data_IF_193559504984
#
_entry.id   IF_193559504984
#
_cell.length_a   1.000
_cell.length_b   1.000
_cell.length_c   1.000
_cell.angle_alpha   90.00
_cell.angle_beta   90.00
_cell.angle_gamma   90.00
#
_symmetry.space_group_name_H-M   'P 1'
#
loop_
_entity.id
_entity.type
_entity.pdbx_description
1 polymer ?
#
# COMPACT_ATOMS: atom_id res chain seq x y z
N UNK A 1 11.99 -14.72 19.30
CA UNK A 1 11.73 -13.38 18.50
C UNK A 1 11.31 -13.97 17.21
N UNK A 2 10.34 -13.09 16.90
CA UNK A 2 9.08 -13.03 16.60
C UNK A 2 9.71 -13.82 14.57
N UNK A 3 9.42 -14.12 13.77
CA UNK A 3 9.49 -14.40 12.35
C UNK A 3 8.33 -14.77 11.31
N UNK A 4 8.79 -13.94 10.18
CA UNK A 4 7.24 -13.94 9.29
C UNK A 4 7.08 -15.36 8.81
N UNK A 5 6.21 -16.13 9.05
CA UNK A 5 5.95 -17.73 8.71
C UNK A 5 4.82 -17.51 7.58
N UNK A 6 4.03 -16.56 8.11
CA UNK A 6 3.02 -16.66 6.74
C UNK A 6 2.53 -15.27 6.39
N UNK A 7 2.15 -15.07 5.11
CA UNK A 7 1.82 -13.65 4.40
C UNK A 7 0.74 -14.07 3.24
N UNK A 8 -0.45 -13.03 3.72
CA UNK A 8 -1.58 -13.71 2.99
C UNK A 8 -1.84 -12.32 1.86
N UNK A 9 -2.04 -12.76 0.57
CA UNK A 9 -2.84 -11.73 -0.28
C UNK A 9 -3.79 -12.29 -0.60
N UNK A 10 -4.93 -10.98 -1.11
CA UNK A 10 -5.94 -11.53 -2.27
C UNK A 10 -5.84 -10.13 -3.05
N UNK A 11 -6.25 -11.00 -3.87
CA UNK A 11 -6.34 -9.99 -5.54
C UNK A 11 -7.39 -10.41 -6.94
N UNK A 12 -7.28 -9.83 -7.36
CA UNK A 12 -8.46 -10.00 -8.35
C UNK A 12 -8.05 -10.72 -9.67
N UNK A 13 -8.53 -11.98 -10.06
CA UNK A 13 -7.90 -12.45 -11.68
C UNK A 13 -8.64 -12.86 -12.51
N UNK A 14 -8.97 -12.54 -13.05
CA UNK A 14 -10.09 -12.82 -14.46
C UNK A 14 -11.53 -12.62 -13.55
N UNK A 15 -11.91 -11.86 -12.98
CA UNK A 15 -13.06 -11.08 -12.34
C UNK A 15 -13.27 -12.24 -10.85
N UNK A 16 -12.31 -13.01 -10.68
CA UNK A 16 -12.41 -13.74 -9.37
C UNK A 16 -11.69 -13.26 -8.38
N UNK A 17 -11.33 -13.46 -7.08
CA UNK A 17 -11.07 -12.60 -6.02
C UNK A 17 -10.26 -14.43 -5.04
N UNK A 18 -8.99 -14.37 -5.34
CA UNK A 18 -8.31 -15.02 -5.41
C UNK A 18 -7.49 -14.80 -4.45
N UNK A 19 -7.32 -15.34 -2.85
CA UNK A 19 -6.73 -15.81 -1.75
C UNK A 19 -5.15 -16.70 -2.12
N UNK A 20 -4.40 -16.01 -1.83
CA UNK A 20 -2.80 -16.72 -1.66
C UNK A 20 -2.07 -16.66 -0.46
N UNK A 21 -1.82 -17.91 -0.33
CA UNK A 21 -1.17 -17.56 1.06
C UNK A 21 0.03 -18.60 1.10
N UNK A 22 1.21 -17.81 1.63
CA UNK A 22 2.50 -18.43 1.59
C UNK A 22 2.88 -18.53 3.09
N UNK A 23 3.29 -19.76 3.40
CA UNK A 23 3.10 -20.23 4.84
C UNK A 23 4.44 -21.16 4.61
N UNK A 24 5.01 -20.99 5.87
CA UNK A 24 6.80 -21.52 6.44
C UNK A 24 6.03 -22.49 7.27
N UNK A 25 6.03 -24.17 6.56
CA UNK A 25 6.15 -25.56 7.61
C UNK A 25 7.15 -25.78 8.77
N UNK A 26 8.56 -25.09 8.86
CA UNK A 26 9.41 -25.12 9.34
C UNK A 26 9.82 -22.99 9.31
N UNK A 27 10.31 -23.03 10.49
CA UNK A 27 10.63 -21.29 11.27
C UNK A 27 11.82 -21.03 10.20
N UNK A 28 12.66 -22.29 9.80
CA UNK A 28 14.27 -22.04 8.93
C UNK A 28 13.83 -21.51 7.57
N UNK A 29 12.33 -21.80 7.21
CA UNK A 29 11.47 -21.37 5.94
C UNK A 29 11.30 -19.84 5.70
N UNK A 30 11.79 -19.22 6.64
CA UNK A 30 11.30 -17.58 6.96
C UNK A 30 11.73 -17.23 5.42
N UNK A 31 12.96 -16.74 4.90
CA UNK A 31 13.96 -16.60 4.10
C UNK A 31 12.60 -16.32 2.68
N UNK A 32 12.39 -17.86 2.38
CA UNK A 32 11.60 -18.30 1.52
C UNK A 32 10.52 -17.55 1.50
N UNK A 33 9.57 -17.48 2.05
CA UNK A 33 8.55 -16.80 2.57
C UNK A 33 8.80 -15.36 2.11
N UNK A 34 9.65 -14.50 2.44
CA UNK A 34 9.96 -13.01 2.51
C UNK A 34 10.40 -12.84 0.95
N UNK A 35 10.98 -13.93 0.49
CA UNK A 35 11.48 -13.82 -1.03
C UNK A 35 10.23 -13.76 -1.83
N UNK A 36 9.11 -14.76 -1.63
CA UNK A 36 8.19 -15.01 -2.33
C UNK A 36 7.46 -13.89 -2.02
N UNK A 37 6.87 -13.37 -1.00
CA UNK A 37 5.94 -12.10 -0.90
C UNK A 37 6.48 -10.82 -1.48
N UNK A 38 7.94 -10.79 -1.43
CA UNK A 38 8.52 -9.66 -2.16
C UNK A 38 8.54 -9.47 -3.74
N UNK A 39 8.81 -10.81 -3.97
CA UNK A 39 8.42 -10.88 -5.46
C UNK A 39 6.83 -10.64 -6.01
N UNK A 40 5.95 -11.68 -5.38
CA UNK A 40 4.70 -11.34 -5.43
C UNK A 40 3.95 -9.81 -5.50
N UNK A 41 4.35 -8.71 -4.77
CA UNK A 41 4.12 -7.60 -4.49
C UNK A 41 4.84 -6.76 -5.81
N UNK A 42 5.61 -7.09 -6.32
CA UNK A 42 6.08 -6.35 -7.54
C UNK A 42 5.54 -6.19 -8.85
N UNK A 43 4.44 -7.01 -9.39
CA UNK A 43 3.31 -7.11 -9.80
C UNK A 43 2.16 -6.50 -9.70
N UNK A 44 2.53 -5.82 -8.56
CA UNK A 44 0.86 -4.87 -8.36
C UNK A 44 1.58 -3.48 -7.76
N UNK A 45 0.70 -2.50 -8.48
CA UNK A 45 1.09 -0.73 -8.62
C UNK A 45 0.88 -0.41 -6.70
N UNK A 46 -0.57 -1.05 -6.52
CA UNK A 46 -1.11 -0.95 -4.94
C UNK A 46 -1.34 -1.85 -3.93
N UNK A 47 -0.71 -1.73 -2.86
CA UNK A 47 -1.55 -2.40 -1.59
C UNK A 47 -2.81 -2.01 -0.90
N UNK A 48 -3.63 -2.59 -0.66
CA UNK A 48 -4.49 -2.42 0.78
C UNK A 48 -3.60 -3.16 1.82
N UNK A 49 -4.04 -2.43 2.73
CA UNK A 49 -4.07 -3.17 4.41
C UNK A 49 -4.41 -2.24 5.36
N UNK A 50 -4.50 -3.22 6.36
CA UNK A 50 -5.15 -2.43 7.94
C UNK A 50 -3.92 -2.49 8.74
N UNK A 51 -3.65 -0.84 9.05
CA UNK A 51 -2.49 -0.83 9.84
C UNK A 51 -1.05 -0.76 9.25
N UNK A 52 -1.20 -1.83 8.23
CA UNK A 52 0.37 -1.75 7.50
C UNK A 52 1.52 -1.07 7.67
N UNK A 53 1.08 0.15 7.44
CA UNK A 53 2.04 0.95 7.15
C UNK A 53 2.92 1.22 8.55
N UNK A 54 2.39 0.44 9.94
CA UNK A 54 3.11 0.94 11.14
C UNK A 54 3.31 -1.01 11.34
N UNK A 55 2.93 -1.72 10.95
CA UNK A 55 2.87 -2.99 11.20
C UNK A 55 3.20 -3.82 10.07
N UNK A 56 2.57 -4.49 9.36
CA UNK A 56 3.37 -5.25 8.37
C UNK A 56 4.77 -4.74 7.36
N UNK A 57 4.56 -3.96 7.11
CA UNK A 57 5.55 -3.34 6.21
C UNK A 57 7.22 -3.04 6.49
N UNK A 58 6.91 -2.49 7.76
CA UNK A 58 8.29 -1.97 8.34
C UNK A 58 8.87 -3.67 9.15
N UNK A 59 7.99 -4.64 9.42
CA UNK A 59 8.23 -5.70 10.05
C UNK A 59 8.39 -6.74 8.83
N UNK A 60 7.82 -6.93 7.78
CA UNK A 60 8.62 -7.31 6.58
C UNK A 60 9.71 -6.95 6.09
N UNK A 61 10.22 -5.70 5.70
CA UNK A 61 11.23 -4.88 5.57
C UNK A 61 12.27 -5.69 6.38
N UNK A 62 12.35 -5.21 7.65
CA UNK A 62 12.74 -5.57 8.79
C UNK A 62 13.37 -7.16 9.21
N UNK A 63 12.94 -8.14 8.67
CA UNK A 63 12.81 -9.21 8.34
C UNK A 63 13.78 -9.91 7.14
N UNK A 64 13.69 -8.79 5.85
CA UNK A 64 14.12 -8.89 4.85
C UNK A 64 16.12 -8.83 4.78
N UNK A 65 15.73 -7.50 5.50
CA UNK A 65 17.01 -7.05 5.94
C UNK A 65 18.09 -7.92 7.24
N UNK A 66 16.94 -9.15 7.74
CA UNK A 66 17.92 -9.90 8.59
C UNK A 66 18.79 -10.75 7.82
N UNK A 67 17.61 -11.39 7.14
CA UNK A 67 17.80 -12.48 6.16
C UNK A 67 19.06 -12.12 4.66
N UNK A 68 19.23 -10.83 4.97
CA UNK A 68 19.95 -10.49 3.67
C UNK A 68 18.89 -10.55 2.05
N UNK A 69 17.94 -10.48 2.09
CA UNK A 69 17.20 -10.34 0.73
C UNK A 69 17.25 -8.94 0.73
N UNK A 70 17.84 -8.76 -0.74
CA UNK A 70 18.12 -7.34 -1.43
C UNK A 70 16.69 -7.28 -2.11
N UNK A 71 16.03 -5.89 -1.73
CA UNK A 71 15.04 -5.46 -2.74
C UNK A 71 15.64 -4.47 -4.13
N UNK A 72 15.19 -5.34 -5.03
CA UNK A 72 15.75 -4.12 -6.20
C UNK A 72 14.58 -2.71 -6.73
N UNK A 73 13.59 -3.29 -5.87
CA UNK A 73 12.25 -2.07 -6.05
C UNK A 73 11.82 -1.70 -5.02
N UNK A 74 11.19 -0.73 -5.39
CA UNK A 74 10.50 0.27 -3.60
C UNK A 74 8.98 -0.71 -3.59
N UNK A 75 8.41 -0.44 -2.73
CA UNK A 75 7.47 -1.34 -2.74
C UNK A 75 6.31 -1.05 -3.31
N UNK A 76 4.97 -1.40 -3.36
CA UNK A 76 3.99 -0.99 -4.14
C UNK A 76 3.19 0.29 -3.17
N UNK A 77 2.52 1.60 -4.05
CA UNK A 77 1.67 2.05 -2.63
C UNK A 77 0.68 1.56 -2.19
N UNK A 78 1.25 1.52 -0.60
CA UNK A 78 -0.10 0.85 0.70
C UNK A 78 -1.22 1.95 1.12
N UNK A 79 -2.46 1.86 0.47
CA UNK A 79 -3.09 2.26 0.94
C UNK A 79 -3.71 1.73 2.36
N UNK A 80 -3.68 2.35 3.29
CA UNK A 80 -3.88 2.23 4.86
C UNK A 80 -4.98 2.49 5.24
N UNK A 81 -5.95 1.30 5.06
CA UNK A 81 -7.58 1.93 5.90
C UNK A 81 -7.26 2.30 7.45
N UNK A 82 -6.32 2.02 8.31
CA UNK A 82 -6.54 1.99 9.61
C UNK A 82 -6.30 3.80 9.70
N UNK A 83 -5.45 4.56 9.16
CA UNK A 83 -4.91 6.11 9.02
C UNK A 83 -6.39 6.49 8.47
N UNK A 84 -7.00 6.06 7.48
CA UNK A 84 -8.47 6.81 6.49
C UNK A 84 -9.54 6.83 7.35
N UNK A 85 -9.45 5.37 8.18
CA UNK A 85 -10.84 5.21 8.95
C UNK A 85 -10.24 6.72 10.77
N UNK A 86 -9.27 6.44 11.14
CA UNK A 86 -8.91 7.41 12.72
C UNK A 86 -8.79 8.66 12.17
N UNK A 87 -8.37 8.97 10.94
CA UNK A 87 -8.10 10.84 10.83
C UNK A 87 -9.07 11.12 9.76
N UNK A 88 -9.72 10.28 8.88
CA UNK A 88 -10.54 11.16 7.59
C UNK A 88 -11.87 10.35 7.75
N UNK A 89 -12.26 9.94 8.64
CA UNK A 89 -13.45 10.08 9.19
C UNK A 89 -13.96 9.90 10.13
N UNK A 90 -15.50 9.98 10.82
CA UNK A 90 -16.26 10.42 11.62
C UNK A 90 -16.10 8.81 12.87
N UNK A 91 -15.28 7.96 12.44
CA UNK A 91 -15.65 6.22 13.24
C UNK A 91 -15.17 6.46 13.70
N UNK A 92 -13.84 7.31 14.12
CA UNK A 92 -12.51 7.18 15.43
C UNK A 92 -13.91 7.75 16.80
N UNK A 93 -14.70 8.83 16.54
CA UNK A 93 -15.40 9.11 17.69
C UNK A 93 -16.94 8.23 18.12
N UNK A 94 -17.50 7.72 16.96
CA UNK A 94 -18.57 6.49 16.81
C UNK A 94 -18.81 4.85 16.99
N UNK A 95 -17.21 5.06 17.27
CA UNK A 95 -17.23 3.28 17.68
C UNK A 95 -16.11 3.18 18.78
N UNK A 96 -15.83 1.79 19.98
CA UNK A 96 -15.26 1.62 21.12
C UNK A 96 -13.89 1.70 20.83
N UNK A 97 -13.21 0.54 19.58
CA UNK A 97 -12.21 0.96 19.16
C UNK A 97 -12.17 1.21 17.88
N UNK A 98 -10.54 1.08 16.95
CA UNK A 98 -10.39 1.05 15.87
C UNK A 98 -9.73 -0.47 15.36
N UNK A 99 -10.21 -1.73 16.07
CA UNK A 99 -9.83 -2.75 15.51
C UNK A 99 -10.24 -2.96 13.95
N UNK A 100 -10.06 -3.55 12.97
CA UNK A 100 -10.13 -4.29 11.80
C UNK A 100 -11.35 -4.64 12.30
N UNK A 101 -12.15 -5.77 12.97
CA UNK A 101 -13.06 -6.53 13.90
C UNK A 101 -14.27 -5.49 13.92
N UNK A 102 -13.98 -4.49 14.64
CA UNK A 102 -14.85 -3.49 14.89
C UNK A 102 -15.08 -2.81 13.91
N UNK A 103 -14.39 -2.53 12.94
CA UNK A 103 -15.16 -1.91 11.64
C UNK A 103 -15.70 -2.70 10.55
N UNK A 104 -15.03 -3.98 10.81
CA UNK A 104 -16.10 -4.52 9.66
C UNK A 104 -17.46 -5.04 10.58
N UNK A 105 -17.25 -5.28 11.72
CA UNK A 105 -19.14 -5.49 11.98
C UNK A 105 -19.47 -3.66 12.20
N UNK A 106 -19.14 -2.56 11.97
CA UNK A 106 -19.98 -1.15 11.49
C UNK A 106 -20.47 -1.58 10.76
N UNK A 107 -19.54 -1.81 9.11
CA UNK A 107 -19.69 -2.26 7.86
C UNK A 107 -20.79 -3.21 7.31
N UNK A 108 -21.16 -4.05 8.66
CA UNK A 108 -22.27 -5.37 8.51
C UNK A 108 -21.40 -6.38 8.06
N UNK A 109 -20.12 -6.39 8.07
CA UNK A 109 -19.05 -7.86 7.61
C UNK A 109 -18.94 -8.50 8.85
N UNK A 110 -19.39 -8.97 10.11
CA UNK A 110 -19.26 -9.69 11.18
C UNK A 110 -20.00 -10.92 10.93
N UNK A 111 -20.72 -10.74 10.12
CA UNK A 111 -21.64 -12.76 9.84
C UNK A 111 -20.61 -13.25 8.92
N UNK A 112 -19.75 -13.09 7.98
CA UNK A 112 -18.83 -13.55 7.09
C UNK A 112 -17.44 -13.50 7.64
N UNK A 113 -17.25 -13.80 8.91
CA UNK A 113 -16.09 -14.29 9.79
C UNK A 113 -16.28 -15.74 9.65
N UNK A 114 -15.56 -16.91 9.92
CA UNK A 114 -15.38 -18.28 10.44
C UNK A 114 -14.29 -18.54 11.39
N UNK A 115 -13.18 -17.77 11.40
CA UNK A 115 -12.35 -17.60 12.21
C UNK A 115 -12.57 -17.05 13.80
N UNK A 116 -11.77 -18.60 14.74
CA UNK A 116 -12.53 -17.93 15.95
C UNK A 116 -11.35 -17.13 17.04
N UNK A 117 -9.72 -17.19 16.17
CA UNK A 117 -8.88 -17.36 16.64
C UNK A 117 -8.30 -15.73 16.96
N UNK A 118 -7.10 -15.16 17.62
CA UNK A 118 -6.65 -14.16 17.39
C UNK A 118 -5.33 -13.44 16.89
N UNK A 119 -4.87 -13.26 16.68
CA UNK A 119 -2.98 -12.89 15.93
C UNK A 119 -2.60 -13.39 16.86
N UNK A 120 -2.73 -13.19 17.92
CA UNK A 120 -1.57 -13.73 19.43
C UNK A 120 -1.35 -15.26 19.08
N UNK A 121 -2.95 -15.85 19.30
CA UNK A 121 -3.33 -17.66 19.84
C UNK A 121 -2.40 -18.17 18.38
N UNK A 122 -2.88 -17.28 17.16
CA UNK A 122 -2.35 -17.66 15.96
C UNK A 122 -0.52 -17.85 15.75
N UNK A 123 0.23 -16.94 16.38
CA UNK A 123 1.78 -17.29 16.74
C UNK A 123 2.02 -18.46 17.36
N UNK A 124 0.98 -18.76 18.74
CA UNK A 124 1.23 -19.49 19.95
C UNK A 124 0.83 -21.12 19.06
N UNK A 125 -0.03 -21.45 18.06
CA UNK A 125 -0.19 -22.17 17.59
C UNK A 125 0.66 -22.59 16.59
N UNK A 126 1.14 -21.66 16.01
CA UNK A 126 2.26 -22.15 15.01
C UNK A 126 3.13 -22.90 15.70
N UNK A 127 3.92 -22.24 16.62
CA UNK A 127 4.83 -22.91 17.55
C UNK A 127 4.95 -24.08 17.77
N UNK A 128 3.78 -24.31 17.92
CA UNK A 128 2.92 -25.79 18.19
C UNK A 128 3.08 -26.74 17.36
N UNK A 129 2.66 -26.51 16.06
CA UNK A 129 2.58 -26.81 14.78
C UNK A 129 3.73 -27.36 14.24
N UNK A 130 4.72 -26.46 14.19
CA UNK A 130 6.58 -26.57 14.25
C UNK A 130 6.84 -27.53 14.51
N UNK A 131 6.19 -27.94 15.85
CA UNK A 131 6.65 -29.29 16.46
C UNK A 131 6.04 -30.08 16.28
N UNK A 132 4.99 -30.64 16.10
CA UNK A 132 4.17 -31.74 16.31
C UNK A 132 3.46 -31.82 14.66
N UNK A 133 3.67 -31.12 13.78
CA UNK A 133 3.33 -30.88 12.14
C UNK A 133 1.53 -31.56 12.19
N UNK A 134 0.73 -31.24 13.32
CA UNK A 134 -0.61 -31.36 13.13
C UNK A 134 -0.98 -30.29 11.96
N UNK A 135 -2.05 -31.02 11.25
CA UNK A 135 -2.31 -30.39 10.04
C UNK A 135 -3.69 -29.79 10.48
N UNK A 136 -4.30 -30.19 11.54
CA UNK A 136 -5.21 -29.63 12.01
C UNK A 136 -5.14 -27.96 12.80
N UNK A 137 -4.20 -27.82 13.37
CA UNK A 137 -3.31 -26.74 13.82
C UNK A 137 -3.24 -25.75 12.30
N UNK A 138 -2.57 -26.08 11.36
CA UNK A 138 -2.09 -25.50 10.59
C UNK A 138 -3.41 -24.97 9.71
N UNK A 139 -4.53 -25.36 9.76
CA UNK A 139 -5.56 -25.36 8.81
C UNK A 139 -5.83 -24.63 9.72
N UNK A 140 -6.40 -24.41 11.05
CA UNK A 140 -7.09 -23.23 11.46
C UNK A 140 -6.42 -22.10 11.99
N UNK A 141 -4.58 -22.26 11.54
CA UNK A 141 -4.03 -20.55 11.27
C UNK A 141 -3.94 -20.55 9.76
N UNK A 142 -4.09 -21.23 9.28
CA UNK A 142 -4.41 -20.31 7.51
C UNK A 142 -6.00 -20.22 7.61
N UNK A 143 -7.13 -20.79 7.93
CA UNK A 143 -8.15 -20.22 7.91
C UNK A 143 -8.55 -18.61 8.50
N UNK A 144 -7.45 -18.35 10.14
CA UNK A 144 -7.67 -17.57 10.38
C UNK A 144 -7.06 -16.22 9.27
N UNK A 145 -6.06 -16.56 8.69
CA UNK A 145 -5.47 -15.32 7.72
C UNK A 145 -6.11 -14.97 6.55
N UNK A 146 -6.25 -16.33 5.90
CA UNK A 146 -7.39 -16.26 5.33
C UNK A 146 -8.65 -15.56 4.79
N UNK A 147 -9.24 -15.42 6.33
CA UNK A 147 -10.23 -14.57 6.63
C UNK A 147 -9.92 -13.04 7.14
N UNK A 148 -8.91 -13.17 7.27
CA UNK A 148 -8.33 -11.47 7.87
C UNK A 148 -8.05 -10.58 6.14
N UNK A 149 -7.82 -11.76 5.63
CA UNK A 149 -7.56 -10.98 4.38
C UNK A 149 -8.39 -10.55 3.13
N UNK A 150 -9.28 -12.04 3.27
CA UNK A 150 -11.03 -11.50 2.31
C UNK A 150 -11.77 -10.45 2.79
N UNK A 151 -11.66 -10.28 4.03
CA UNK A 151 -12.56 -9.47 5.08
C UNK A 151 -11.82 -7.66 4.79
N UNK A 152 -10.50 -7.85 4.56
CA UNK A 152 -9.94 -6.89 4.75
C UNK A 152 -10.37 -6.32 2.87
N UNK A 153 -10.36 -7.27 2.09
CA UNK A 153 -10.98 -6.94 0.86
C UNK A 153 -12.49 -6.26 0.80
N UNK A 154 -13.43 -6.77 1.46
CA UNK A 154 -14.38 -6.05 1.52
C UNK A 154 -14.72 -5.10 2.36
N UNK A 155 -13.64 -4.85 3.34
CA UNK A 155 -13.54 -3.52 4.55
C UNK A 155 -12.93 -2.50 3.31
N UNK A 156 -12.43 -2.47 1.93
CA UNK A 156 -12.72 -1.46 1.19
C UNK A 156 -14.36 -0.09 0.96
N UNK A 157 -14.73 -0.80 0.98
CA UNK A 157 -16.73 0.05 1.27
C UNK A 157 -16.36 0.60 2.94
N UNK A 158 -15.47 0.83 3.21
CA UNK A 158 -15.41 2.09 4.57
C UNK A 158 -14.88 2.99 4.32
N UNK A 159 -14.46 2.91 2.92
CA UNK A 159 -13.50 4.12 1.82
C UNK A 159 -14.91 5.22 1.89
N UNK A 160 -16.28 4.80 1.46
CA UNK A 160 -17.10 5.73 1.16
C UNK A 160 -17.50 6.39 2.24
N UNK A 161 -17.25 6.65 4.02
CA UNK A 161 -17.19 7.25 5.00
C UNK A 161 -15.83 7.55 5.24
N UNK A 162 -15.08 8.00 4.68
CA UNK A 162 -14.10 8.55 4.35
C UNK A 162 -13.77 9.75 3.71
N UNK A 163 -12.64 10.73 4.21
CA UNK A 163 -12.93 11.31 3.32
C UNK A 163 -11.43 11.27 2.21
N UNK A 164 -11.88 10.44 1.46
CA UNK A 164 -10.68 10.11 0.47
C UNK A 164 -9.69 10.84 -0.06
N UNK A 165 -10.01 12.48 -0.42
CA UNK A 165 -9.12 12.72 -1.21
C UNK A 165 -8.33 13.71 0.09
N UNK A 166 -8.91 14.45 1.26
CA UNK A 166 -7.70 14.63 2.60
C UNK A 166 -6.92 13.30 2.70
N UNK A 167 -7.08 11.82 2.91
CA UNK A 167 -6.30 11.05 3.15
C UNK A 167 -5.45 11.03 2.20
N UNK A 168 -5.59 10.91 0.74
CA UNK A 168 -4.55 11.16 -0.45
C UNK A 168 -3.96 12.29 -0.39
N UNK A 169 -4.40 13.70 0.19
CA UNK A 169 -3.28 14.82 0.10
C UNK A 169 -2.05 14.40 0.90
N UNK A 170 -2.60 14.00 2.45
CA UNK A 170 -1.76 13.76 3.21
C UNK A 170 -1.03 12.38 3.20
N UNK A 171 -1.34 11.51 2.52
CA UNK A 171 -0.17 10.40 2.36
C UNK A 171 0.38 10.04 0.95
N UNK A 172 0.15 10.87 -0.03
CA UNK A 172 0.22 10.98 -1.22
C UNK A 172 -0.55 10.20 -2.25
N UNK A 173 -0.40 10.32 -3.53
CA UNK A 173 -1.31 9.89 -4.57
C UNK A 173 -0.26 8.63 -5.35
N UNK A 174 -1.36 7.69 -5.47
CA UNK A 174 -0.75 6.56 -6.53
C UNK A 174 -0.50 6.86 -7.58
N UNK A 175 0.13 7.03 -8.92
CA UNK A 175 0.13 7.59 -10.22
C UNK A 175 0.81 6.51 -10.82
N UNK A 176 0.20 5.46 -11.04
CA UNK A 176 1.05 3.99 -11.86
C UNK A 176 2.00 3.70 -10.97
N UNK A 177 3.38 3.83 -11.89
CA UNK A 177 4.83 3.71 -10.97
C UNK A 177 5.49 4.59 -10.36
N UNK A 178 4.46 5.58 -10.20
CA UNK A 178 4.66 7.11 -9.51
C UNK A 178 4.02 6.99 -7.98
N UNK A 179 4.68 7.57 -7.14
CA UNK A 179 3.70 7.95 -5.59
C UNK A 179 4.26 9.61 -5.58
N UNK A 180 3.10 10.01 -5.89
CA UNK A 180 3.17 11.83 -5.32
C UNK A 180 2.80 11.72 -4.02
N UNK A 181 3.96 12.50 -3.42
CA UNK A 181 4.25 12.12 -1.85
C UNK A 181 3.51 13.74 -1.48
N UNK A 182 4.01 14.91 -2.59
CA UNK A 182 3.68 16.44 -1.82
C UNK A 182 3.51 17.11 -3.41
N UNK A 183 2.73 17.80 -3.22
CA UNK A 183 2.74 18.89 -4.44
C UNK A 183 2.79 20.37 -3.55
N UNK A 184 3.34 21.34 -4.07
CA UNK A 184 3.78 22.36 -3.65
C UNK A 184 3.53 23.71 -4.79
N UNK A 185 2.68 24.59 -4.69
CA UNK A 185 2.25 26.02 -5.46
C UNK A 185 3.06 26.82 -4.84
N UNK A 186 4.14 27.23 -6.09
CA UNK A 186 4.58 28.68 -6.02
C UNK A 186 3.71 29.27 -6.85
N UNK A 187 4.43 30.95 -6.53
CA UNK A 187 3.78 31.91 -7.63
C UNK A 187 3.78 31.56 -8.92
N UNK A 188 4.73 30.87 -9.81
CA UNK A 188 5.07 31.05 -11.12
C UNK A 188 5.39 29.13 -10.88
N UNK A 189 5.05 28.36 -10.32
CA UNK A 189 5.45 26.95 -10.80
C UNK A 189 5.21 26.21 -9.51
N UNK A 190 4.25 25.15 -10.25
CA UNK A 190 3.84 24.03 -8.96
C UNK A 190 4.55 22.53 -8.79
N UNK A 191 5.25 22.29 -8.24
CA UNK A 191 6.30 21.34 -7.98
C UNK A 191 5.59 19.92 -7.51
N UNK A 192 5.61 18.79 -8.57
CA UNK A 192 4.65 17.09 -8.16
C UNK A 192 6.39 16.97 -7.44
N UNK A 193 6.13 16.29 -6.82
CA UNK A 193 7.41 15.45 -5.42
C UNK A 193 6.98 13.92 -5.24
N UNK A 194 7.83 13.28 -5.55
CA UNK A 194 7.10 11.84 -5.39
C UNK A 194 8.82 10.93 -4.75
N UNK A 195 8.18 9.65 -5.09
CA UNK A 195 8.69 8.69 -5.84
C UNK A 195 8.50 7.61 -7.01
N UNK A 196 9.65 6.88 -7.08
CA UNK A 196 9.34 6.15 -8.64
C UNK A 196 9.93 4.79 -8.57
N UNK A 197 8.88 3.74 -8.43
CA UNK A 197 9.53 2.52 -8.46
C UNK A 197 10.27 2.19 -9.61
N UNK A 198 11.70 1.91 -9.38
CA UNK A 198 12.23 1.75 -10.81
C UNK A 198 13.10 2.57 -11.43
N UNK A 199 13.77 3.63 -10.90
CA UNK A 199 14.43 4.87 -11.57
C UNK A 199 15.71 3.92 -11.98
N UNK A 200 15.95 3.40 -13.02
CA UNK A 200 17.00 3.21 -13.64
C UNK A 200 18.61 3.60 -13.50
N UNK A 201 18.33 5.22 -13.71
CA UNK A 201 19.31 6.41 -13.74
C UNK A 201 18.64 7.80 -13.38
N UNK A 202 19.79 8.44 -12.62
CA UNK A 202 19.34 9.69 -12.93
C UNK A 202 19.01 10.26 -14.51
N UNK A 203 17.93 10.80 -13.45
CA UNK A 203 17.86 11.88 -15.15
C UNK A 203 17.18 13.71 -14.86
N UNK A 204 17.76 14.37 -15.72
CA UNK A 204 17.15 15.87 -15.98
C UNK A 204 16.51 15.90 -17.40
N UNK A 205 15.11 16.42 -17.60
CA UNK A 205 14.69 17.23 -18.56
C UNK A 205 15.68 18.40 -18.83
N UNK A 206 15.91 18.61 -19.52
CA UNK A 206 16.00 20.32 -20.02
C UNK A 206 15.16 20.78 -20.36
N UNK A 207 14.86 22.29 -20.19
CA UNK A 207 13.96 22.78 -21.10
C UNK A 207 14.26 23.70 -22.31
N UNK A 208 14.08 22.50 -23.43
CA UNK A 208 14.48 22.83 -24.67
C UNK A 208 13.57 24.28 -25.29
N UNK A 209 13.34 25.26 -24.33
CA UNK A 209 12.88 26.58 -24.62
C UNK A 209 10.73 26.26 -24.69
N UNK A 210 10.36 24.87 -25.38
CA UNK A 210 8.97 24.86 -25.34
C UNK A 210 8.11 24.17 -24.74
N UNK A 211 8.68 23.20 -23.81
CA UNK A 211 8.15 22.44 -23.04
C UNK A 211 7.55 23.30 -21.83
N UNK A 212 8.48 24.13 -21.29
CA UNK A 212 7.45 25.06 -20.21
C UNK A 212 7.90 24.19 -18.24
N UNK A 213 8.10 23.02 -18.61
CA UNK A 213 7.90 21.78 -17.71
C UNK A 213 9.46 21.67 -17.44
N UNK A 214 10.12 21.15 -16.33
CA UNK A 214 11.12 20.25 -15.82
C UNK A 214 10.73 19.57 -15.38
N UNK A 215 11.66 18.43 -15.08
CA UNK A 215 11.97 16.67 -14.55
C UNK A 215 13.16 16.48 -14.34
N UNK A 216 13.01 15.80 -12.81
CA UNK A 216 13.74 15.55 -12.17
C UNK A 216 13.71 14.20 -11.99
N UNK A 217 15.05 13.26 -11.76
CA UNK A 217 14.62 11.48 -11.25
C UNK A 217 15.76 11.54 -10.92
N UNK A 218 16.19 11.10 -9.78
CA UNK A 218 17.38 10.30 -9.00
C UNK A 218 17.87 9.42 -8.41
N UNK A 219 18.25 8.36 -9.01
CA UNK A 219 18.00 7.23 -8.62
C UNK A 219 17.77 6.15 -7.57
N UNK A 220 19.44 7.38 -7.20
CA UNK A 220 19.99 6.77 -5.73
C UNK A 220 18.64 6.74 -4.57
N UNK A 221 17.74 7.24 -4.31
CA UNK A 221 16.59 7.37 -3.53
C UNK A 221 15.05 7.56 -4.53
N UNK A 222 14.92 7.28 -5.57
CA UNK A 222 14.41 6.85 -6.54
C UNK A 222 13.41 8.26 -6.30
N UNK A 223 13.87 9.68 -5.48
CA UNK A 223 13.04 10.45 -5.89
C UNK A 223 12.66 10.94 -7.35
N UNK A 224 11.57 11.38 -7.10
CA UNK A 224 11.71 12.74 -8.60
C UNK A 224 11.09 13.75 -8.13
N UNK A 225 11.41 14.84 -9.07
CA UNK A 225 10.65 16.44 -9.05
C UNK A 225 10.28 16.31 -10.22
N UNK A 226 8.32 16.79 -10.42
CA UNK A 226 8.11 17.20 -11.88
C UNK A 226 7.68 19.04 -11.44
N UNK A 227 8.60 19.86 -11.98
CA UNK A 227 8.26 21.25 -12.52
C UNK A 227 7.43 21.70 -13.32
N UNK A 228 6.09 22.22 -13.02
CA UNK A 228 5.01 22.90 -14.43
C UNK A 228 5.03 24.73 -13.91
N UNK A 229 5.25 24.83 -15.38
CA UNK A 229 4.56 26.72 -14.72
C UNK A 229 3.12 26.83 -14.45
N UNK A 230 3.08 27.97 -13.53
CA UNK A 230 1.51 27.98 -13.50
C UNK A 230 1.29 29.64 -13.86
N UNK A 231 0.10 29.92 -14.36
CA UNK A 231 -0.44 31.18 -14.78
C UNK A 231 -1.71 31.34 -14.22
N UNK A 232 -1.82 32.72 -13.25
CA UNK A 232 -2.72 33.40 -12.63
C UNK A 232 -3.70 33.69 -13.51
N UNK A 233 -5.42 33.62 -13.27
CA UNK A 233 -6.14 34.36 -14.29
C UNK A 233 -7.16 34.58 -13.55
N UNK A 234 -7.74 35.77 -13.19
CA UNK A 234 -8.63 35.64 -11.99
C UNK A 234 -8.45 35.22 -10.59
N UNK A 235 -7.61 35.50 -10.22
CA UNK A 235 -7.34 34.73 -8.83
C UNK A 235 -7.32 33.18 -8.91
N UNK A 236 -7.28 32.46 -10.06
CA UNK A 236 -6.65 31.26 -9.72
C UNK A 236 -5.47 30.61 -10.45
N UNK A 237 -5.31 30.02 -9.99
CA UNK A 237 -3.91 29.29 -10.45
C UNK A 237 -3.73 28.20 -11.24
N UNK A 238 -3.73 27.99 -12.77
CA UNK A 238 -4.04 27.11 -13.33
C UNK A 238 -2.66 26.72 -14.40
N UNK A 239 -2.94 25.20 -14.52
CA UNK A 239 -1.35 24.54 -15.49
C UNK A 239 -1.76 25.17 -16.80
N UNK A 240 -1.04 25.67 -17.49
CA UNK A 240 -1.04 25.47 -19.19
C UNK A 240 -0.71 24.70 -20.36
N UNK A 241 -1.71 23.72 -19.99
CA UNK A 241 -1.37 22.32 -20.84
C UNK A 241 -0.92 22.98 -21.93
N UNK A 242 -1.56 24.07 -23.00
CA UNK A 242 -1.44 24.35 -24.40
C UNK A 242 0.18 24.47 -24.13
N UNK A 243 0.82 25.46 -23.60
CA UNK A 243 2.14 25.70 -23.36
C UNK A 243 2.83 24.49 -23.05
N UNK A 244 2.61 23.46 -22.66
CA UNK A 244 3.35 22.65 -21.97
C UNK A 244 3.27 21.22 -23.54
N UNK A 245 2.55 21.24 -24.63
CA UNK A 245 2.27 20.54 -25.36
C UNK A 245 1.69 19.52 -25.14
N UNK A 246 1.15 19.50 -24.36
CA UNK A 246 0.25 18.02 -23.75
C UNK A 246 -1.09 18.12 -24.66
N UNK A 247 -1.43 17.07 -25.04
CA UNK A 247 -2.74 16.54 -25.26
C UNK A 247 -3.50 16.36 -24.73
N UNK A 248 -4.78 17.05 -24.75
CA UNK A 248 -5.58 17.42 -23.70
C UNK A 248 -7.05 16.50 -23.78
N UNK A 249 -7.69 16.57 -25.33
CA UNK A 249 -8.74 15.94 -26.07
C UNK A 249 -9.32 14.53 -25.58
N UNK A 250 -8.48 13.74 -24.76
CA UNK A 250 -9.04 12.75 -24.01
C UNK A 250 -9.43 12.72 -22.36
N UNK A 251 -9.23 13.96 -22.12
CA UNK A 251 -9.48 14.49 -20.83
C UNK A 251 -10.96 14.94 -20.69
N UNK A 252 -11.87 15.35 -21.42
CA UNK A 252 -12.68 16.07 -20.92
C UNK A 252 -13.80 14.97 -21.99
#
# INVERSE_FOLDING_TARGET
RCKLILAGLAYYEDDMLVAKQIFADDPSEEPEVIATILNELKDFDMVVTYNGKRFDMPFLLKRAYKNKIHMNEALPYNLDLYPAVRSFSPLRAMLPDLKQKTVESFVGLWETRTDEISGAESVELYYYYAGTKDEKIRDVILLHNRDDIMQLSKLLTVLDKCDLNGYIYANGLPAGRLIIDKITAGRQYLDIIGTQRNAPADFLSYDDFCSGYKVWFKAKDSSFVIRVPVIENSGLRLVDLKKMNIDYSGLL
#
